data_IF_789537452499
#
_entry.id   IF_789537452499
#
_cell.length_a   1.000
_cell.length_b   1.000
_cell.length_c   1.000
_cell.angle_alpha   90.00
_cell.angle_beta   90.00
_cell.angle_gamma   90.00
#
_symmetry.space_group_name_H-M   'P 1'
#
loop_
_entity.id
_entity.type
_entity.pdbx_description
1 polymer ?
#
# COMPACT_ATOMS: atom_id res chain seq x y z
N UNK A 1 1.29 -17.67 24.29
CA UNK A 1 -0.11 -16.38 23.62
C UNK A 1 0.53 -16.34 22.09
N UNK A 2 0.20 -16.55 21.13
CA UNK A 2 0.49 -15.55 20.01
C UNK A 2 1.08 -14.06 19.85
N UNK A 3 2.22 -13.61 19.58
CA UNK A 3 2.63 -12.53 19.70
C UNK A 3 2.83 -11.46 18.02
N UNK A 4 1.82 -10.32 17.99
CA UNK A 4 2.15 -9.85 17.10
C UNK A 4 3.40 -8.41 16.86
N UNK A 5 4.41 -8.52 16.48
CA UNK A 5 4.85 -6.75 16.54
C UNK A 5 4.05 -5.74 15.57
N UNK A 6 3.81 -5.09 15.91
CA UNK A 6 3.75 -3.69 14.80
C UNK A 6 5.22 -2.88 14.63
N UNK A 7 5.80 -2.77 13.86
CA UNK A 7 6.93 -2.82 13.53
C UNK A 7 7.21 -0.92 13.31
N UNK A 8 8.40 -0.85 14.00
CA UNK A 8 7.98 0.87 13.30
C UNK A 8 8.40 1.32 12.07
N UNK A 9 7.77 2.89 11.73
CA UNK A 9 8.10 4.16 12.98
C UNK A 9 6.52 3.75 12.73
N UNK A 10 6.17 4.35 14.42
CA UNK A 10 4.63 4.61 14.35
C UNK A 10 3.71 5.63 13.82
N UNK A 11 2.23 5.88 13.95
CA UNK A 11 2.04 6.00 13.78
C UNK A 11 0.75 6.35 14.65
N UNK A 12 -0.57 7.58 14.41
CA UNK A 12 -1.72 7.33 15.41
C UNK A 12 -2.46 6.50 15.20
N UNK A 13 -2.57 6.33 14.22
CA UNK A 13 -3.21 4.42 13.18
C UNK A 13 -2.65 3.65 13.60
N UNK A 14 -1.56 3.23 13.85
CA UNK A 14 -1.31 2.13 14.08
C UNK A 14 -1.35 1.98 16.13
N UNK A 15 -1.16 3.17 16.62
CA UNK A 15 -1.13 3.00 18.19
C UNK A 15 -2.59 2.57 18.26
N UNK A 16 -3.67 3.57 17.82
CA UNK A 16 -5.02 3.09 17.63
C UNK A 16 -5.73 1.91 17.40
N UNK A 17 -4.80 1.51 16.25
CA UNK A 17 -5.21 -0.50 15.94
C UNK A 17 -4.51 -1.18 17.07
N UNK A 18 -3.57 -1.12 17.54
CA UNK A 18 -2.48 -1.70 18.96
C UNK A 18 -3.76 -2.07 19.99
N UNK A 19 -4.46 -0.86 20.70
CA UNK A 19 -5.16 -0.28 21.57
C UNK A 19 -6.57 -1.44 20.97
N UNK A 20 -7.32 -1.08 20.15
CA UNK A 20 -7.99 -2.14 19.41
C UNK A 20 -7.96 -3.53 19.47
N UNK A 21 -6.72 -3.77 18.96
CA UNK A 21 -6.37 -5.25 19.15
C UNK A 21 -6.48 -5.87 20.19
N UNK A 22 -5.53 -5.40 21.30
CA UNK A 22 -5.55 -5.92 22.25
C UNK A 22 -6.66 -5.74 23.94
N UNK A 23 -7.81 -4.84 22.85
CA UNK A 23 -9.38 -4.53 24.03
C UNK A 23 -9.80 -6.10 23.20
N UNK A 24 -9.91 -5.96 21.82
CA UNK A 24 -10.87 -7.11 21.24
C UNK A 24 -10.72 -8.27 21.09
N UNK A 25 -9.39 -8.58 21.32
CA UNK A 25 -8.10 -10.15 21.06
C UNK A 25 -7.29 -9.98 22.25
N UNK A 26 -7.67 -10.30 23.03
CA UNK A 26 -7.11 -10.39 24.72
C UNK A 26 -5.98 -11.58 24.81
N UNK A 27 -6.64 -12.45 23.71
CA UNK A 27 -5.59 -14.36 23.47
C UNK A 27 -4.77 -13.59 22.75
N UNK A 28 -4.36 -12.40 22.74
CA UNK A 28 -3.42 -12.07 21.43
C UNK A 28 -1.95 -10.99 22.44
N UNK A 29 -0.95 -11.28 21.94
CA UNK A 29 0.08 -10.06 22.93
C UNK A 29 0.27 -8.97 21.36
N UNK A 30 0.26 -8.05 21.65
CA UNK A 30 0.43 -7.22 20.70
C UNK A 30 1.72 -5.93 21.04
N UNK A 31 2.48 -5.99 20.59
CA UNK A 31 4.27 -5.30 20.71
C UNK A 31 3.85 -4.66 20.24
N UNK A 32 4.05 -2.84 20.10
CA UNK A 32 4.28 -1.76 19.17
C UNK A 32 5.28 -0.87 20.02
N UNK A 33 6.85 -1.70 19.46
CA UNK A 33 8.17 -0.75 19.64
C UNK A 33 8.07 0.53 18.58
N UNK A 34 8.83 1.52 19.21
CA UNK A 34 8.88 2.84 18.89
C UNK A 34 10.27 2.86 18.07
N UNK A 35 11.37 2.36 18.29
CA UNK A 35 12.61 2.22 17.49
C UNK A 35 12.70 0.47 17.15
N UNK A 36 13.62 0.58 15.90
CA UNK A 36 14.37 -0.78 15.19
C UNK A 36 14.87 -1.57 16.77
N UNK A 37 15.90 -0.62 17.81
CA UNK A 37 15.89 -1.99 18.62
C UNK A 37 15.65 -2.14 19.84
N UNK A 38 13.94 -1.58 20.11
CA UNK A 38 12.80 -2.36 20.31
C UNK A 38 12.33 -3.31 19.33
N UNK A 39 12.23 -2.73 18.36
CA UNK A 39 11.42 -4.24 17.16
C UNK A 39 12.46 -5.40 17.01
N UNK A 40 13.44 -5.70 17.21
CA UNK A 40 14.95 -6.56 17.04
C UNK A 40 14.46 -7.36 18.96
N UNK A 41 14.26 -6.57 19.91
CA UNK A 41 14.17 -6.92 21.24
C UNK A 41 12.62 -7.84 20.97
N UNK A 42 11.27 -7.42 20.70
CA UNK A 42 10.17 -7.52 19.95
C UNK A 42 10.27 -8.86 19.35
N UNK A 43 10.85 -9.03 17.96
CA UNK A 43 10.70 -9.76 17.30
C UNK A 43 11.09 -11.27 17.56
N UNK A 44 11.78 -11.24 18.56
CA UNK A 44 12.42 -12.37 18.86
C UNK A 44 11.70 -13.77 19.32
N UNK A 45 10.82 -13.62 20.06
CA UNK A 45 9.61 -14.46 20.66
C UNK A 45 8.24 -14.45 18.99
N UNK A 46 8.32 -13.28 18.27
CA UNK A 46 6.98 -12.87 17.61
C UNK A 46 6.53 -14.11 16.61
N UNK A 47 5.07 -14.23 16.68
CA UNK A 47 5.06 -15.31 15.96
C UNK A 47 4.35 -14.55 14.42
N UNK A 48 3.70 -13.36 14.41
CA UNK A 48 3.48 -12.62 13.50
C UNK A 48 4.09 -11.13 13.01
N UNK A 49 4.45 -10.38 12.83
CA UNK A 49 4.87 -8.94 11.84
C UNK A 49 3.48 -7.90 11.27
N UNK A 50 3.44 -7.22 11.52
CA UNK A 50 3.08 -6.01 10.92
C UNK A 50 3.83 -4.90 10.28
N UNK A 51 4.35 -4.84 8.85
CA UNK A 51 5.03 -3.26 8.77
C UNK A 51 5.81 -3.76 7.39
N UNK A 52 6.99 -3.25 7.72
CA UNK A 52 8.85 -2.95 6.88
C UNK A 52 9.22 -4.22 7.64
N UNK A 53 9.56 -5.25 7.34
CA UNK A 53 10.63 -5.77 8.26
C UNK A 53 12.08 -5.40 7.98
N UNK A 54 13.19 -5.18 8.37
CA UNK A 54 13.99 -4.74 8.24
C UNK A 54 15.39 -6.01 8.20
N UNK A 55 16.18 -6.37 7.71
CA UNK A 55 16.94 -7.35 7.57
C UNK A 55 17.88 -8.01 8.72
N UNK A 56 17.65 -6.97 9.38
CA UNK A 56 18.57 -7.12 10.93
C UNK A 56 17.85 -7.45 12.03
N UNK A 57 16.67 -7.04 12.02
CA UNK A 57 15.27 -7.76 12.84
C UNK A 57 14.80 -8.74 12.37
N UNK A 58 14.96 -9.11 11.18
CA UNK A 58 14.64 -10.66 10.70
C UNK A 58 15.33 -11.27 10.96
N UNK A 59 16.86 -11.70 11.47
CA UNK A 59 17.87 -11.95 11.72
C UNK A 59 17.59 -12.51 13.41
N UNK A 60 16.71 -11.70 14.06
CA UNK A 60 16.55 -11.97 15.21
C UNK A 60 15.50 -12.89 15.71
N UNK A 61 14.61 -12.95 15.09
CA UNK A 61 13.35 -13.81 14.74
C UNK A 61 13.44 -14.79 14.74
N UNK A 62 12.80 -15.67 15.79
CA UNK A 62 12.93 -17.23 16.36
C UNK A 62 11.78 -18.23 16.19
N UNK A 63 10.17 -17.60 15.94
CA UNK A 63 9.00 -17.88 15.80
C UNK A 63 8.31 -16.85 15.00
N UNK A 64 8.96 -16.20 13.69
CA UNK A 64 7.85 -15.46 13.07
C UNK A 64 7.27 -16.47 11.71
N UNK A 65 6.31 -16.89 11.70
CA UNK A 65 5.37 -18.00 10.80
C UNK A 65 4.82 -16.37 9.94
N UNK A 66 4.60 -15.37 10.41
CA UNK A 66 3.60 -14.57 9.44
C UNK A 66 3.82 -13.28 9.31
N UNK A 67 4.44 -12.44 8.47
CA UNK A 67 4.45 -10.90 7.94
C UNK A 67 3.31 -10.34 6.97
N UNK A 68 2.68 -9.38 7.62
CA UNK A 68 1.79 -8.23 6.80
C UNK A 68 2.47 -7.36 6.72
N UNK A 69 2.53 -6.97 5.19
CA UNK A 69 2.85 -6.14 4.22
C UNK A 69 1.52 -4.46 4.49
N UNK A 70 1.97 -3.31 5.25
CA UNK A 70 0.89 -2.65 5.05
C UNK A 70 0.55 -1.78 3.31
N UNK A 71 1.05 -2.62 2.83
CA UNK A 71 1.18 -2.04 1.07
C UNK A 71 0.12 -2.74 0.17
N UNK A 72 -0.76 -2.63 -0.54
CA UNK A 72 -0.89 -3.87 -1.69
C UNK A 72 0.10 -3.58 -2.68
N UNK A 73 0.95 -2.73 -3.02
CA UNK A 73 1.96 -3.41 -3.55
C UNK A 73 3.19 -2.40 -2.74
N UNK A 74 4.25 -3.17 -2.52
CA UNK A 74 5.06 -2.81 -1.55
C UNK A 74 6.16 -2.32 -2.32
N UNK A 75 7.20 -1.62 -1.46
CA UNK A 75 8.00 -0.96 -2.39
C UNK A 75 8.66 -1.64 -2.94
N UNK A 76 9.79 -1.16 -4.01
CA UNK A 76 11.11 -1.81 -4.56
C UNK A 76 12.16 -1.94 -3.11
N UNK A 77 12.79 -3.24 -2.83
CA UNK A 77 13.72 -3.82 -1.95
C UNK A 77 12.74 -4.21 -0.82
N UNK A 78 11.23 -4.13 -0.67
CA UNK A 78 10.66 -4.66 0.31
C UNK A 78 10.64 -6.40 0.42
N UNK A 79 10.99 -6.88 -0.20
CA UNK A 79 10.88 -8.55 -0.84
C UNK A 79 12.90 -8.35 -1.04
N UNK A 80 13.81 -8.45 -0.04
CA UNK A 80 14.79 -8.88 -0.05
C UNK A 80 15.42 -10.16 0.02
N UNK A 81 16.91 -10.74 -0.49
CA UNK A 81 16.98 -12.10 -0.53
C UNK A 81 16.66 -13.01 0.83
N UNK A 82 17.16 -12.03 2.24
CA UNK A 82 17.11 -13.50 2.92
C UNK A 82 15.27 -13.60 3.82
N UNK A 83 14.89 -12.41 3.41
CA UNK A 83 13.27 -12.66 3.70
C UNK A 83 12.37 -13.23 2.46
N UNK A 84 13.13 -13.35 0.94
CA UNK A 84 12.95 -14.48 0.32
C UNK A 84 13.03 -15.85 0.50
N UNK A 85 14.14 -16.40 1.14
CA UNK A 85 14.69 -17.60 1.93
C UNK A 85 13.97 -17.77 2.98
N UNK A 86 13.51 -16.85 3.65
CA UNK A 86 13.01 -17.84 5.15
C UNK A 86 11.49 -18.10 4.98
N UNK A 87 11.51 -18.95 5.68
CA UNK A 87 9.87 -19.84 6.19
C UNK A 87 8.95 -18.69 6.64
N UNK A 88 9.49 -17.63 6.39
CA UNK A 88 7.68 -17.00 7.28
C UNK A 88 7.13 -16.67 5.93
N UNK A 89 5.85 -16.62 6.26
CA UNK A 89 4.35 -16.51 5.05
C UNK A 89 4.42 -15.20 4.98
N UNK A 90 4.68 -14.19 3.97
CA UNK A 90 4.40 -12.90 3.86
C UNK A 90 3.35 -12.84 2.64
N UNK A 91 2.39 -11.44 3.31
CA UNK A 91 1.20 -11.47 2.91
C UNK A 91 1.24 -9.80 2.41
N UNK A 92 0.17 -8.95 1.64
CA UNK A 92 -0.05 -7.89 1.34
C UNK A 92 -1.50 -7.66 1.21
N UNK A 93 -1.87 -6.22 1.29
CA UNK A 93 -3.47 -5.94 0.88
C UNK A 93 -3.59 -6.54 -0.30
N UNK A 94 -5.07 -7.20 -0.94
CA UNK A 94 -5.25 -7.43 -1.92
C UNK A 94 -6.90 -7.20 -1.96
N UNK A 95 -7.43 -6.52 -3.07
CA UNK A 95 -8.68 -6.14 -3.60
C UNK A 95 -9.43 -5.43 -2.95
N UNK A 96 -8.34 -4.29 -2.24
CA UNK A 96 -8.95 -2.79 -1.31
C UNK A 96 -8.73 -1.75 -2.35
N UNK A 97 -8.51 -1.77 -3.64
CA UNK A 97 -8.32 -0.62 -4.76
C UNK A 97 -8.79 -1.00 -6.17
N UNK A 98 -10.06 -2.12 -6.06
CA UNK A 98 -9.93 -2.52 -7.23
C UNK A 98 -11.17 -1.49 -7.87
N UNK A 99 -12.20 -1.35 -7.26
CA UNK A 99 -13.06 -0.61 -7.79
C UNK A 99 -12.71 1.41 -7.99
N UNK A 100 -11.49 1.58 -6.89
CA UNK A 100 -11.19 2.58 -6.86
C UNK A 100 -10.52 3.20 -8.04
N UNK A 101 -9.82 1.88 -8.51
CA UNK A 101 -8.57 2.70 -9.27
C UNK A 101 -9.12 2.32 -11.08
N UNK A 102 -10.27 1.24 -10.95
CA UNK A 102 -10.94 1.40 -12.51
C UNK A 102 -11.75 2.73 -12.58
N UNK A 103 -12.61 3.05 -11.61
CA UNK A 103 -13.45 4.45 -11.31
C UNK A 103 -12.41 5.20 -11.91
N UNK A 104 -11.17 5.73 -11.20
CA UNK A 104 -10.05 6.22 -11.53
C UNK A 104 -9.51 6.75 -12.83
N UNK A 105 -9.11 5.24 -13.21
CA UNK A 105 -9.07 5.24 -14.72
C UNK A 105 -10.17 5.52 -15.84
N UNK A 106 -11.17 5.11 -15.41
CA UNK A 106 -12.33 5.75 -16.76
C UNK A 106 -12.57 7.04 -16.39
N UNK A 107 -12.30 8.27 -15.43
CA UNK A 107 -11.90 9.63 -15.31
C UNK A 107 -10.75 10.02 -16.13
N UNK A 108 -9.57 9.24 -16.15
CA UNK A 108 -8.49 9.58 -17.08
C UNK A 108 -9.25 9.21 -18.20
N UNK A 109 -9.24 8.07 -18.61
CA UNK A 109 -9.93 7.53 -19.98
C UNK A 109 -10.64 8.98 -20.73
N UNK A 110 -11.94 9.08 -20.16
CA UNK A 110 -13.01 10.30 -20.30
C UNK A 110 -12.45 11.75 -20.66
N UNK A 111 -11.78 11.93 -19.83
CA UNK A 111 -10.99 13.38 -19.58
C UNK A 111 -9.89 13.85 -20.86
N UNK A 112 -8.92 12.07 -20.91
CA UNK A 112 -8.11 12.70 -21.71
C UNK A 112 -8.47 12.78 -23.42
N UNK A 113 -9.35 11.73 -23.77
CA UNK A 113 -10.19 11.59 -24.83
C UNK A 113 -10.41 12.61 -25.34
N UNK A 114 -11.05 13.74 -24.38
CA UNK A 114 -12.01 15.08 -25.13
C UNK A 114 -11.59 16.20 -24.86
N UNK A 115 -9.97 16.21 -24.32
CA UNK A 115 -9.09 17.08 -23.80
C UNK A 115 -8.93 18.09 -23.09
N UNK A 116 -10.09 17.81 -22.06
CA UNK A 116 -10.49 18.24 -20.67
C UNK A 116 -9.51 19.38 -20.13
N UNK A 117 -8.27 18.79 -19.75
CA UNK A 117 -7.39 19.45 -18.98
C UNK A 117 -7.00 21.00 -20.29
N UNK A 118 -7.16 20.76 -20.97
CA UNK A 118 -6.47 21.98 -22.21
C UNK A 118 -8.40 23.30 -21.97
N UNK A 119 -8.84 22.44 -22.13
CA UNK A 119 -10.24 23.39 -22.01
C UNK A 119 -10.48 24.10 -20.05
N UNK A 120 -9.93 23.19 -19.10
CA UNK A 120 -9.57 23.20 -17.76
C UNK A 120 -8.63 24.74 -17.97
N UNK A 121 -7.24 24.41 -18.43
CA UNK A 121 -6.65 25.73 -18.20
C UNK A 121 -7.43 27.13 -19.22
N UNK A 122 -7.65 27.01 -19.84
CA UNK A 122 -8.59 27.56 -21.10
C UNK A 122 -9.42 28.52 -20.07
N UNK A 123 -10.63 27.74 -18.72
CA UNK A 123 -11.31 28.49 -18.81
C UNK A 123 -10.18 29.17 -17.41
N UNK A 124 -9.52 28.17 -16.48
CA UNK A 124 -8.60 29.19 -15.60
C UNK A 124 -7.88 30.45 -16.09
N UNK A 125 -8.12 30.72 -16.93
CA UNK A 125 -7.70 31.93 -17.92
C UNK A 125 -8.92 32.72 -18.35
N UNK A 126 -10.10 31.75 -17.61
CA UNK A 126 -11.34 32.88 -18.19
C UNK A 126 -11.43 33.31 -19.73
N UNK A 127 -11.34 32.99 -20.36
CA UNK A 127 -11.31 32.44 -21.72
C UNK A 127 -12.96 31.08 -22.46
N UNK A 128 -13.35 31.16 -22.78
CA UNK A 128 -14.35 30.48 -23.99
C UNK A 128 -13.71 30.28 -25.49
N UNK A 129 -12.47 29.52 -25.29
CA UNK A 129 -12.31 28.88 -26.12
C UNK A 129 -12.80 27.48 -26.88
N UNK A 130 -13.31 27.31 -28.19
CA UNK A 130 -13.66 26.57 -28.54
C UNK A 130 -13.04 24.87 -29.03
N UNK A 131 -11.46 25.95 -29.76
CA UNK A 131 -10.39 25.36 -30.17
C UNK A 131 -8.92 25.41 -28.85
N UNK A 132 -9.60 24.70 -27.68
CA UNK A 132 -8.32 25.26 -26.59
C UNK A 132 -7.48 23.86 -26.79
N UNK A 133 -7.95 22.98 -27.27
CA UNK A 133 -7.48 21.61 -27.49
C UNK A 133 -5.87 21.68 -28.50
N UNK A 134 -5.42 21.02 -27.44
CA UNK A 134 -3.59 20.69 -28.71
C UNK A 134 -3.53 19.46 -28.92
N UNK A 135 -4.73 18.49 -28.68
CA UNK A 135 -4.32 17.06 -29.08
C UNK A 135 -5.74 16.67 -29.87
N UNK A 136 -5.91 15.89 -30.69
CA UNK A 136 -6.77 15.38 -31.39
C UNK A 136 -7.88 14.57 -29.97
N UNK A 137 -9.27 14.91 -30.88
CA UNK A 137 -10.31 13.85 -30.39
C UNK A 137 -10.00 12.50 -30.41
N UNK A 138 -9.83 11.69 -29.02
CA UNK A 138 -10.08 10.68 -29.44
C UNK A 138 -11.52 9.62 -29.41
N UNK A 139 -11.60 9.31 -30.66
CA UNK A 139 -13.15 8.69 -30.82
C UNK A 139 -12.91 7.09 -29.76
N UNK A 140 -13.55 7.27 -28.62
CA UNK A 140 -13.34 6.06 -27.81
C UNK A 140 -13.88 4.54 -28.75
N UNK A 141 -14.91 4.78 -29.47
CA UNK A 141 -16.02 3.61 -29.99
C UNK A 141 -14.68 2.99 -30.82
N UNK A 142 -13.80 3.58 -31.60
CA UNK A 142 -12.47 3.16 -32.10
C UNK A 142 -11.30 3.08 -31.96
N UNK A 143 -11.45 3.06 -30.43
CA UNK A 143 -10.16 3.02 -30.05
C UNK A 143 -9.63 1.46 -29.67
N UNK A 144 -8.30 0.84 -29.58
CA UNK A 144 -7.84 0.07 -28.68
C UNK A 144 -7.01 0.23 -27.21
N UNK A 145 -7.34 0.17 -26.72
CA UNK A 145 -6.67 0.09 -25.24
C UNK A 145 -5.85 -1.63 -24.90
N UNK A 146 -4.86 -1.25 -24.00
CA UNK A 146 -4.21 -2.56 -23.64
C UNK A 146 -4.41 -2.25 -22.10
N UNK A 147 -4.40 -3.64 -21.57
CA UNK A 147 -4.18 -3.09 -20.47
C UNK A 147 -3.25 -4.69 -19.60
N UNK A 148 -2.30 -3.52 -19.39
CA UNK A 148 -0.94 -4.55 -19.13
C UNK A 148 -1.29 -5.11 -17.22
N UNK A 149 -1.43 -6.47 -16.73
CA UNK A 149 -1.94 -6.74 -15.83
C UNK A 149 -3.42 -6.94 -15.62
N UNK A 150 -3.51 -8.51 -15.28
CA UNK A 150 -5.18 -8.72 -15.01
C UNK A 150 -4.80 -9.22 -13.66
#
# INVERSE_FOLDING_TARGET
MPKLVMLPPQSAKTVRWAGDLVKELPQYQVALPETDEEARAAIVDADAAFGVLPADVLAAAQKLRWLQSPAAAPPAGYYYPALITHPVQVCNLRGVYNDHIAQHIMMYVLALARGLPYYMDAQRARRWDKDARKSGYVDLQGATALIMGL
#
